data_IF_315015679807
#
_entry.id   IF_315015679807
#
_cell.length_a   1.000
_cell.length_b   1.000
_cell.length_c   1.000
_cell.angle_alpha   90.00
_cell.angle_beta   90.00
_cell.angle_gamma   90.00
#
_symmetry.space_group_name_H-M   'P 1'
#
loop_
_entity.id
_entity.type
_entity.pdbx_description
1 polymer ?
#
# COMPACT_ATOMS: atom_id res chain seq x y z
N UNK A 1 -14.55 -25.00 -37.62
CA UNK A 1 -13.12 -24.34 -38.28
C UNK A 1 -13.04 -22.75 -38.01
N UNK A 2 -13.60 -22.40 -38.60
CA UNK A 2 -14.07 -20.56 -38.91
C UNK A 2 -13.68 -19.93 -37.41
N UNK A 3 -14.72 -20.63 -36.39
CA UNK A 3 -15.11 -19.84 -34.84
C UNK A 3 -13.23 -20.24 -34.30
N UNK A 4 -12.72 -21.62 -34.94
CA UNK A 4 -11.24 -21.69 -33.70
C UNK A 4 -10.21 -21.06 -34.51
N UNK A 5 -10.42 -20.73 -36.05
CA UNK A 5 -9.64 -19.09 -36.44
C UNK A 5 -9.79 -18.13 -35.81
N UNK A 6 -11.21 -17.49 -36.05
CA UNK A 6 -11.38 -16.27 -35.29
C UNK A 6 -10.82 -16.07 -33.71
N UNK A 7 -10.74 -17.11 -32.92
CA UNK A 7 -10.52 -17.38 -31.76
C UNK A 7 -8.61 -17.47 -31.22
N UNK A 8 -7.89 -18.21 -32.32
CA UNK A 8 -6.40 -18.15 -32.20
C UNK A 8 -6.39 -16.77 -32.98
N UNK A 9 -6.88 -16.13 -33.87
CA UNK A 9 -6.35 -15.15 -34.33
C UNK A 9 -6.53 -13.57 -33.53
N UNK A 10 -7.73 -13.63 -32.59
CA UNK A 10 -7.68 -13.05 -31.25
C UNK A 10 -6.38 -13.16 -30.58
N UNK A 11 -6.29 -14.28 -29.82
CA UNK A 11 -5.21 -15.13 -29.31
C UNK A 11 -3.99 -14.68 -29.53
N UNK A 12 -3.71 -14.56 -30.95
CA UNK A 12 -2.49 -14.12 -31.79
C UNK A 12 -2.45 -12.77 -31.84
N UNK A 13 -3.48 -11.29 -31.65
CA UNK A 13 -3.67 -9.91 -31.26
C UNK A 13 -3.50 -9.84 -30.29
N UNK A 14 -3.73 -9.87 -28.95
CA UNK A 14 -3.13 -9.89 -27.95
C UNK A 14 -2.25 -10.28 -27.14
N UNK A 15 -1.38 -11.21 -28.15
CA UNK A 15 0.21 -11.89 -28.34
C UNK A 15 1.26 -10.58 -28.66
N UNK A 16 0.45 -9.99 -29.96
CA UNK A 16 0.95 -8.90 -30.91
C UNK A 16 0.49 -7.53 -30.47
N UNK A 17 0.34 -7.34 -29.22
CA UNK A 17 0.02 -5.99 -28.67
C UNK A 17 1.45 -5.34 -28.48
N UNK A 18 2.01 -4.30 -29.67
CA UNK A 18 3.33 -4.12 -29.24
C UNK A 18 3.21 -2.97 -27.94
N UNK A 19 4.23 -3.42 -27.26
CA UNK A 19 4.52 -3.17 -25.61
C UNK A 19 4.51 -1.58 -25.97
N UNK A 20 4.11 -0.54 -25.26
CA UNK A 20 3.38 0.59 -25.02
C UNK A 20 5.13 1.34 -24.27
N UNK A 21 5.82 1.18 -24.87
CA UNK A 21 7.11 1.81 -24.13
C UNK A 21 7.40 3.22 -24.68
N UNK A 22 7.15 4.47 -23.39
CA UNK A 22 7.08 5.41 -22.88
C UNK A 22 9.01 5.78 -22.84
N UNK A 23 9.38 7.13 -23.44
CA UNK A 23 10.13 6.98 -23.44
C UNK A 23 10.59 8.04 -21.84
N UNK A 24 11.93 7.59 -21.40
CA UNK A 24 12.10 7.72 -19.95
C UNK A 24 13.26 8.69 -20.23
N UNK A 25 14.48 8.82 -21.15
CA UNK A 25 15.69 9.62 -21.22
C UNK A 25 15.55 10.95 -21.61
N UNK A 26 14.24 11.07 -21.89
CA UNK A 26 13.93 13.17 -22.43
C UNK A 26 12.73 13.21 -21.47
N UNK A 27 12.63 14.81 -21.29
CA UNK A 27 12.02 15.40 -19.71
C UNK A 27 10.35 15.41 -20.47
N UNK A 28 10.64 15.36 -21.87
CA UNK A 28 8.90 15.73 -22.32
C UNK A 28 8.57 14.60 -22.74
N UNK A 29 9.46 13.45 -23.12
CA UNK A 29 8.97 11.67 -22.89
C UNK A 29 8.15 11.53 -21.35
N UNK A 30 9.20 11.81 -20.48
CA UNK A 30 8.68 11.58 -18.66
C UNK A 30 7.20 12.33 -18.51
N UNK A 31 7.19 13.36 -19.18
CA UNK A 31 6.06 14.77 -18.99
C UNK A 31 4.74 14.15 -19.43
N UNK A 32 5.06 13.32 -20.64
CA UNK A 32 3.90 12.69 -22.11
C UNK A 32 3.55 11.84 -21.09
N UNK A 33 4.21 10.95 -19.93
CA UNK A 33 3.30 9.43 -19.62
C UNK A 33 1.84 10.40 -19.09
N UNK A 34 0.85 9.86 -19.09
CA UNK A 34 -0.44 10.12 -18.96
C UNK A 34 -0.48 9.67 -17.62
N UNK A 35 -1.70 9.96 -16.82
CA UNK A 35 -2.11 9.51 -15.75
C UNK A 35 -3.46 9.65 -15.42
N UNK A 36 -4.14 8.54 -15.04
CA UNK A 36 -3.95 6.96 -15.62
C UNK A 36 -2.54 6.72 -16.77
N UNK A 37 -1.92 6.10 -16.30
CA UNK A 37 -1.18 5.23 -17.84
C UNK A 37 -1.64 3.97 -17.76
N UNK A 38 -2.45 3.36 -18.74
CA UNK A 38 -2.92 2.46 -19.39
C UNK A 38 -2.35 1.67 -20.05
N UNK A 39 -2.20 0.65 -19.50
CA UNK A 39 -1.17 -0.97 -20.95
C UNK A 39 0.00 -0.83 -21.33
N UNK A 40 0.77 -0.34 -20.22
CA UNK A 40 2.41 -0.53 -20.07
C UNK A 40 2.47 -1.89 -19.77
N UNK A 41 2.98 -2.21 -20.57
CA UNK A 41 3.84 -3.46 -20.62
C UNK A 41 5.59 -3.47 -20.66
N UNK A 42 6.38 -4.09 -20.25
CA UNK A 42 7.95 -4.56 -20.88
C UNK A 42 8.30 -5.74 -20.72
N UNK A 43 7.63 -6.90 -21.13
CA UNK A 43 7.45 -7.94 -21.47
C UNK A 43 7.74 -9.19 -20.28
N UNK A 44 7.27 -8.32 -19.17
CA UNK A 44 8.04 -9.26 -17.86
C UNK A 44 6.68 -8.67 -16.42
N UNK A 45 5.81 -9.27 -16.24
CA UNK A 45 4.63 -8.59 -16.02
C UNK A 45 4.71 -8.18 -13.87
N UNK A 46 5.95 -8.63 -13.57
CA UNK A 46 6.30 -8.28 -12.14
C UNK A 46 7.14 -6.97 -12.45
N UNK A 47 7.33 -6.22 -13.40
CA UNK A 47 8.05 -5.00 -14.28
C UNK A 47 7.42 -4.21 -14.60
N UNK A 48 6.31 -4.18 -14.71
CA UNK A 48 5.02 -3.76 -16.29
C UNK A 48 4.10 -2.78 -15.35
N UNK A 49 4.85 -2.63 -13.89
CA UNK A 49 3.90 -1.31 -13.18
C UNK A 49 5.16 0.15 -13.86
N UNK A 50 4.27 0.80 -14.56
CA UNK A 50 5.00 2.20 -14.82
C UNK A 50 5.47 2.97 -13.77
N UNK A 51 4.80 3.25 -12.42
CA UNK A 51 5.15 3.65 -11.58
C UNK A 51 6.72 3.00 -10.79
N UNK A 52 6.61 2.12 -10.90
CA UNK A 52 8.23 0.89 -10.45
C UNK A 52 8.95 1.39 -11.00
N UNK A 53 9.33 1.42 -12.99
CA UNK A 53 9.92 1.39 -13.81
C UNK A 53 10.42 2.80 -13.53
N UNK A 54 9.45 4.18 -13.53
CA UNK A 54 10.11 5.16 -13.31
C UNK A 54 11.02 5.26 -12.16
N UNK A 55 10.77 4.65 -10.87
CA UNK A 55 11.30 4.40 -9.55
C UNK A 55 13.21 4.22 -9.88
N UNK A 56 12.70 2.89 -10.92
CA UNK A 56 14.25 2.76 -10.98
C UNK A 56 15.10 3.44 -12.06
N UNK A 57 13.86 3.90 -13.31
CA UNK A 57 15.14 4.85 -13.99
C UNK A 57 15.23 5.77 -13.20
N UNK A 58 14.80 6.18 -12.50
CA UNK A 58 14.96 7.65 -11.49
C UNK A 58 16.67 7.33 -10.87
N UNK A 59 16.77 5.96 -10.44
CA UNK A 59 17.81 5.39 -9.75
C UNK A 59 19.24 5.66 -11.13
N UNK A 60 18.70 4.85 -12.20
CA UNK A 60 19.92 4.79 -13.22
C UNK A 60 20.24 6.45 -13.29
N UNK A 61 19.39 7.19 -13.63
CA UNK A 61 19.04 8.72 -14.50
C UNK A 61 20.59 9.10 -12.99
N UNK A 62 20.24 9.44 -11.69
CA UNK A 62 21.16 9.72 -10.81
C UNK A 62 22.04 9.24 -10.75
N UNK A 63 22.39 7.89 -11.13
CA UNK A 63 23.95 7.30 -11.65
C UNK A 63 24.64 7.62 -12.13
N UNK A 64 23.93 8.54 -13.20
CA UNK A 64 24.40 9.27 -14.47
C UNK A 64 24.72 10.05 -14.14
N UNK A 65 24.19 10.96 -13.31
CA UNK A 65 24.29 12.20 -13.09
C UNK A 65 23.44 13.39 -13.32
N UNK A 66 22.36 12.87 -13.85
CA UNK A 66 20.69 13.33 -14.53
C UNK A 66 20.13 13.97 -13.61
N UNK A 67 20.30 14.18 -13.40
CA UNK A 67 19.53 14.15 -11.22
C UNK A 67 18.08 15.13 -12.10
N UNK A 68 17.89 16.32 -13.54
CA UNK A 68 16.77 16.69 -13.77
C UNK A 68 15.89 15.29 -14.34
N UNK A 69 16.64 14.66 -14.98
CA UNK A 69 15.54 13.29 -15.33
C UNK A 69 14.96 11.80 -14.09
N UNK A 70 15.98 12.15 -13.42
CA UNK A 70 15.67 11.45 -11.74
C UNK A 70 14.80 12.12 -11.40
N UNK A 71 14.58 13.13 -11.23
CA UNK A 71 13.53 14.19 -10.46
C UNK A 71 12.38 14.21 -11.35
N UNK A 72 12.45 14.00 -12.51
CA UNK A 72 10.91 14.26 -13.51
C UNK A 72 10.39 12.41 -13.23
N UNK A 73 11.04 11.31 -13.37
CA UNK A 73 10.49 10.32 -13.32
C UNK A 73 10.16 9.84 -11.63
N UNK A 74 10.51 10.59 -10.55
CA UNK A 74 10.01 10.47 -9.59
C UNK A 74 8.55 11.28 -9.25
N UNK A 75 8.62 13.05 -10.05
CA UNK A 75 7.47 13.68 -9.94
C UNK A 75 6.03 12.69 -10.26
N UNK A 76 6.92 12.15 -11.88
CA UNK A 76 5.60 11.42 -12.82
C UNK A 76 5.27 9.88 -11.76
N UNK A 77 6.16 9.19 -11.08
CA UNK A 77 5.63 8.31 -10.47
C UNK A 77 5.36 8.33 -8.83
N UNK A 78 5.16 10.06 -8.45
CA UNK A 78 4.53 9.91 -7.24
C UNK A 78 2.81 10.23 -8.28
N UNK A 79 2.95 11.21 -9.18
CA UNK A 79 1.44 11.72 -9.57
C UNK A 79 0.78 9.93 -10.25
N UNK A 80 1.42 9.32 -10.97
CA UNK A 80 0.80 8.01 -10.83
C UNK A 80 0.11 7.25 -9.42
N UNK A 81 1.20 6.66 -8.78
CA UNK A 81 0.69 6.49 -7.50
C UNK A 81 -0.76 7.13 -6.42
N UNK A 82 -0.97 8.71 -6.95
CA UNK A 82 -1.44 9.78 -5.74
C UNK A 82 -3.03 9.57 -6.78
N UNK A 83 -2.98 9.10 -8.13
CA UNK A 83 -3.80 8.82 -8.88
C UNK A 83 -4.75 7.58 -8.26
N UNK A 84 -4.56 6.58 -7.95
CA UNK A 84 -4.98 5.45 -7.31
C UNK A 84 -5.44 5.89 -6.45
N UNK A 85 -7.18 4.84 -5.96
CA UNK A 85 -7.94 4.83 -4.46
C UNK A 85 -6.94 4.50 -3.62
N UNK A 86 -6.05 3.83 -3.97
CA UNK A 86 -4.71 3.23 -2.45
C UNK A 86 -3.26 3.43 -3.75
N UNK A 87 -2.38 4.31 -3.07
CA UNK A 87 -1.66 5.02 -3.55
C UNK A 87 -0.25 3.74 -3.64
N UNK A 88 0.23 3.43 -4.62
CA UNK A 88 1.20 2.01 -4.68
C UNK A 88 2.26 2.57 -3.75
N UNK A 89 2.43 3.59 -4.11
CA UNK A 89 4.21 3.75 -2.80
C UNK A 89 3.96 4.31 -1.21
N UNK A 90 5.13 4.01 -1.22
CA UNK A 90 5.15 4.19 0.70
C UNK A 90 6.25 5.54 1.19
N UNK A 91 6.28 6.32 1.77
CA UNK A 91 6.42 7.25 2.39
C UNK A 91 8.04 7.40 1.74
N UNK A 92 8.69 6.48 2.38
CA UNK A 92 10.24 6.04 1.34
C UNK A 92 10.49 6.32 0.13
N UNK A 93 9.74 5.82 -0.67
CA UNK A 93 9.57 6.06 -1.64
C UNK A 93 9.18 7.35 -2.35
N UNK A 94 8.13 8.01 -1.88
CA UNK A 94 8.20 9.62 -2.08
C UNK A 94 8.84 10.42 -1.66
N UNK A 95 9.65 10.45 -0.86
CA UNK A 95 10.80 10.81 0.13
C UNK A 95 11.82 11.11 -0.84
N UNK A 96 12.07 10.13 -1.74
CA UNK A 96 13.20 9.99 -2.43
C UNK A 96 13.08 11.07 -3.58
N UNK A 97 12.17 11.55 -3.79
CA UNK A 97 11.98 13.05 -4.53
C UNK A 97 12.48 14.72 -3.91
N UNK A 98 12.11 14.76 -2.64
CA UNK A 98 12.74 15.73 -1.36
C UNK A 98 14.16 15.66 -1.70
N UNK A 99 14.75 14.26 -1.44
CA UNK A 99 15.90 14.11 -1.37
C UNK A 99 16.94 14.09 -2.78
N UNK A 100 16.54 14.16 -3.78
CA UNK A 100 16.68 14.10 -4.89
C UNK A 100 16.95 15.98 -5.48
N UNK A 101 16.22 16.55 -5.07
CA UNK A 101 15.86 17.96 -5.47
C UNK A 101 17.04 18.71 -4.41
N UNK A 102 17.54 18.00 -3.41
CA UNK A 102 17.92 18.69 -1.86
C UNK A 102 19.65 18.31 -3.12
N UNK A 103 19.67 17.39 -3.62
CA UNK A 103 21.11 17.05 -4.04
C UNK A 103 21.79 18.01 -5.64
N UNK A 104 20.46 18.77 -5.78
CA UNK A 104 21.09 19.98 -6.99
C UNK A 104 21.40 21.06 -5.79
N UNK A 105 21.24 21.38 -4.89
CA UNK A 105 21.75 22.10 -3.85
C UNK A 105 20.30 23.06 -3.82
N UNK A 106 19.35 22.68 -4.09
CA UNK A 106 18.08 23.74 -3.96
C UNK A 106 16.90 22.78 -3.00
N UNK A 107 17.90 23.31 -1.35
CA UNK A 107 17.31 23.07 -0.15
C UNK A 107 16.19 23.65 -0.20
N UNK A 108 15.48 24.70 -0.52
CA UNK A 108 14.10 25.38 -0.19
C UNK A 108 12.96 24.65 -1.40
N UNK A 109 13.22 24.29 -2.03
CA UNK A 109 12.80 23.79 -2.74
C UNK A 109 12.17 22.16 -2.45
N UNK A 110 13.39 21.54 -2.03
CA UNK A 110 13.23 20.33 -1.42
C UNK A 110 12.37 20.57 -0.53
N UNK A 111 12.34 21.11 0.72
CA UNK A 111 11.86 21.17 1.81
C UNK A 111 10.06 21.51 1.81
N UNK A 112 10.06 22.46 0.55
CA UNK A 112 8.77 22.66 0.01
C UNK A 112 8.12 21.29 -0.52
N UNK A 113 8.91 20.65 -1.45
CA UNK A 113 8.11 19.49 -2.03
C UNK A 113 7.46 18.41 -0.59
N UNK A 114 8.59 18.36 0.45
CA UNK A 114 8.62 17.62 1.41
C UNK A 114 7.35 17.67 2.21
N UNK A 115 6.61 19.23 2.38
CA UNK A 115 5.68 19.54 2.98
C UNK A 115 4.52 19.06 1.75
N UNK A 116 4.60 19.38 0.82
CA UNK A 116 4.07 19.33 -0.51
C UNK A 116 3.31 17.72 -0.02
N UNK A 117 4.45 16.69 -0.04
CA UNK A 117 3.66 15.59 0.33
C UNK A 117 3.33 15.01 1.36
N UNK A 118 3.76 15.68 2.88
CA UNK A 118 2.71 15.42 3.65
C UNK A 118 1.45 16.11 3.98
N UNK A 119 1.29 17.21 3.01
CA UNK A 119 0.18 17.88 2.99
C UNK A 119 -1.13 16.24 1.89
N UNK A 120 -0.59 15.78 1.53
CA UNK A 120 -1.68 15.21 0.46
C UNK A 120 -1.28 13.58 1.02
N UNK A 121 -0.38 13.79 1.63
CA UNK A 121 -0.12 12.24 2.59
C UNK A 121 0.05 12.35 3.92
N UNK A 122 -0.96 12.64 4.74
CA UNK A 122 -0.73 12.83 6.25
C UNK A 122 -0.63 12.22 6.89
N UNK A 123 -1.15 10.93 6.49
CA UNK A 123 -0.97 9.47 7.10
C UNK A 123 0.44 9.50 6.97
N UNK A 124 1.79 9.93 6.43
CA UNK A 124 3.06 9.45 6.72
C UNK A 124 3.11 10.15 8.17
N UNK A 125 2.31 11.57 8.51
CA UNK A 125 3.09 12.26 9.83
C UNK A 125 2.19 11.10 10.76
N UNK A 126 0.81 10.94 10.52
CA UNK A 126 -0.18 10.45 11.70
C UNK A 126 -0.49 9.22 11.28
N UNK A 127 -0.22 8.29 12.06
CA UNK A 127 -0.62 6.63 12.02
C UNK A 127 -1.77 6.32 12.10
N UNK A 128 -2.72 7.24 12.64
CA UNK A 128 -3.66 7.25 13.24
C UNK A 128 -5.18 7.45 12.23
N UNK A 129 -4.74 7.74 10.98
CA UNK A 129 -5.28 8.04 9.88
C UNK A 129 -5.40 6.83 9.14
N UNK A 130 -4.00 6.02 8.76
CA UNK A 130 -4.00 4.76 8.34
C UNK A 130 -4.79 3.59 9.40
N UNK A 131 -4.63 3.65 11.03
CA UNK A 131 -5.33 2.76 11.50
C UNK A 131 -6.89 2.90 11.10
N UNK A 132 -7.37 3.93 11.29
CA UNK A 132 -9.05 4.30 11.00
C UNK A 132 -9.90 3.85 9.80
N UNK A 133 -8.58 3.67 8.24
CA UNK A 133 -8.73 3.20 7.28
C UNK A 133 -8.89 1.22 7.52
N UNK A 134 -7.90 0.95 8.17
CA UNK A 134 -7.90 -0.49 8.25
C UNK A 134 -8.85 -0.63 8.92
N UNK A 135 -8.93 -0.32 10.07
CA UNK A 135 -10.29 -0.46 11.22
C UNK A 135 -11.76 -1.04 10.64
N UNK A 136 -12.19 0.58 9.76
CA UNK A 136 -13.54 0.34 9.04
C UNK A 136 -13.66 -0.72 8.13
N UNK A 137 -12.04 -1.19 6.73
CA UNK A 137 -12.35 -2.43 6.29
C UNK A 137 -12.80 -3.77 7.51
N UNK A 138 -12.04 -3.54 8.17
CA UNK A 138 -12.52 -4.80 8.98
C UNK A 138 -13.87 -4.68 10.06
N UNK A 139 -14.43 -3.18 9.89
CA UNK A 139 -15.52 -3.67 10.49
C UNK A 139 -16.54 -4.33 9.19
N UNK A 140 -16.37 -3.82 8.17
CA UNK A 140 -17.10 -4.10 7.03
C UNK A 140 -17.38 -5.54 6.71
N UNK A 141 -16.29 -5.96 7.00
CA UNK A 141 -15.86 -7.48 7.03
C UNK A 141 -16.55 -7.94 8.03
N UNK A 142 -17.01 -7.73 9.59
CA UNK A 142 -17.11 -8.45 10.41
C UNK A 142 -18.83 -8.01 10.17
N UNK A 143 -19.01 -6.83 9.21
CA UNK A 143 -20.92 -6.94 9.18
C UNK A 143 -21.09 -7.74 8.07
N UNK A 144 -20.22 -8.16 6.98
CA UNK A 144 -20.37 -9.26 5.92
C UNK A 144 -20.34 -10.84 6.27
N UNK A 145 -19.65 -11.04 7.77
CA UNK A 145 -19.50 -12.36 8.18
C UNK A 145 -20.55 -12.59 9.42
N UNK A 146 -21.37 -11.35 9.52
CA UNK A 146 -22.06 -11.56 11.01
C UNK A 146 -21.22 -11.77 11.61
N UNK A 147 -20.04 -11.49 12.26
CA UNK A 147 -19.30 -11.77 13.31
C UNK A 147 -18.85 -10.51 14.20
N UNK A 148 -19.59 -10.69 15.22
CA UNK A 148 -19.65 -9.44 16.20
C UNK A 148 -18.66 -9.41 16.95
N UNK A 149 -17.56 -10.28 16.93
CA UNK A 149 -16.45 -10.27 17.82
C UNK A 149 -14.97 -9.65 17.03
N UNK A 150 -14.23 -8.98 17.77
CA UNK A 150 -13.05 -8.69 17.11
C UNK A 150 -12.16 -8.66 17.97
N UNK A 151 -10.93 -8.54 17.82
CA UNK A 151 -9.66 -8.49 19.34
C UNK A 151 -8.90 -7.28 18.61
N UNK A 152 -8.54 -6.23 19.31
CA UNK A 152 -7.63 -5.43 19.17
C UNK A 152 -5.92 -5.62 19.29
N UNK A 153 -5.48 -5.29 18.70
CA UNK A 153 -3.61 -5.48 18.38
C UNK A 153 -3.16 -4.19 18.56
N UNK A 154 -2.26 -3.66 19.82
CA UNK A 154 -1.48 -2.57 19.36
C UNK A 154 0.50 -3.22 19.34
N UNK A 155 1.13 -1.92 19.35
CA UNK A 155 2.31 -2.08 19.41
C UNK A 155 2.59 -2.22 21.08
N UNK A 156 1.79 -1.32 21.81
CA UNK A 156 2.04 -0.75 23.29
C UNK A 156 3.02 0.16 23.44
N UNK A 157 3.39 0.89 22.62
CA UNK A 157 4.47 2.34 23.05
C UNK A 157 3.49 3.21 23.65
N UNK A 158 1.93 3.02 23.95
CA UNK A 158 1.44 4.24 24.16
C UNK A 158 0.74 3.17 25.44
N UNK A 159 0.72 3.89 26.82
CA UNK A 159 0.14 3.76 27.72
C UNK A 159 -1.05 3.43 27.85
N UNK A 160 -2.21 3.77 26.98
CA UNK A 160 -3.55 3.81 26.74
C UNK A 160 -4.02 2.55 26.03
N UNK A 161 -2.85 2.76 24.77
CA UNK A 161 -3.20 1.48 23.83
C UNK A 161 -2.44 0.32 24.06
N UNK A 162 -1.96 -0.14 25.23
CA UNK A 162 -1.24 -0.95 25.80
C UNK A 162 -2.23 -1.86 26.71
N UNK A 163 -3.48 -1.02 27.29
CA UNK A 163 -4.26 -1.64 28.11
C UNK A 163 -5.40 -2.29 26.86
N UNK A 164 -5.57 -2.01 25.78
CA UNK A 164 -6.52 -2.40 25.00
C UNK A 164 -5.42 -3.71 24.07
N UNK A 165 -4.17 -3.96 24.14
CA UNK A 165 -3.72 -5.18 23.61
C UNK A 165 -4.49 -6.58 23.47
N UNK A 166 -4.55 -7.51 22.49
CA UNK A 166 -5.04 -8.63 22.70
C UNK A 166 -6.78 -8.76 23.08
N UNK A 167 -7.24 -7.41 23.34
CA UNK A 167 -8.33 -7.98 23.90
C UNK A 167 -9.51 -7.61 23.29
N UNK A 168 -10.69 -8.89 23.38
CA UNK A 168 -11.41 -9.00 22.64
C UNK A 168 -12.84 -8.26 22.88
N UNK A 169 -13.63 -7.74 22.11
CA UNK A 169 -14.79 -6.77 22.38
C UNK A 169 -15.99 -7.29 21.78
N UNK A 170 -16.90 -6.92 21.92
CA UNK A 170 -18.24 -6.74 21.19
C UNK A 170 -18.52 -5.87 20.13
N UNK A 171 -18.79 -5.78 19.06
CA UNK A 171 -18.98 -4.06 18.14
C UNK A 171 -20.46 -3.69 18.21
N UNK A 172 -21.72 -4.59 18.90
CA UNK A 172 -22.63 -4.25 19.09
C UNK A 172 -23.04 -4.22 20.43
N UNK A 173 -22.05 -4.61 21.26
CA UNK A 173 -22.08 -4.81 22.94
C UNK A 173 -23.29 -5.83 23.13
N UNK A 174 -23.30 -6.58 22.58
CA UNK A 174 -25.15 -7.38 22.96
C UNK A 174 -24.26 -8.50 23.64
N UNK A 175 -22.94 -9.24 23.83
CA UNK A 175 -22.17 -10.14 24.48
C UNK A 175 -22.27 -9.89 25.79
N UNK A 176 -22.70 -10.90 26.22
CA UNK A 176 -22.67 -11.36 27.78
C UNK A 176 -21.55 -11.31 28.39
N UNK A 177 -20.10 -11.67 27.27
CA UNK A 177 -18.86 -12.33 27.66
C UNK A 177 -17.62 -11.23 27.74
N UNK A 178 -17.60 -10.65 26.23
CA UNK A 178 -17.07 -9.29 25.90
C UNK A 178 -17.60 -8.04 25.88
N UNK A 179 -17.13 -6.94 26.45
CA UNK A 179 -17.23 -5.69 26.64
C UNK A 179 -17.66 -4.80 25.42
N UNK A 180 -18.12 -4.07 24.79
CA UNK A 180 -18.64 -3.19 24.04
C UNK A 180 -16.95 -2.36 23.79
N UNK A 181 -17.00 -2.52 22.54
CA UNK A 181 -15.49 -1.69 22.05
C UNK A 181 -15.44 -0.26 22.30
N UNK A 182 -14.09 -0.19 22.84
CA UNK A 182 -14.15 1.67 23.29
C UNK A 182 -14.53 2.49 22.00
N UNK A 183 -14.97 3.80 21.74
CA UNK A 183 -15.85 4.54 20.42
C UNK A 183 -14.66 5.46 20.17
N UNK A 184 -13.56 5.63 21.07
CA UNK A 184 -12.29 6.41 20.90
C UNK A 184 -11.34 5.42 19.33
N UNK A 185 -11.42 4.00 19.56
CA UNK A 185 -10.84 3.43 18.47
C UNK A 185 -11.68 3.91 16.95
N UNK A 186 -12.98 3.56 16.95
CA UNK A 186 -13.10 4.10 16.04
C UNK A 186 -13.28 5.84 15.12
N UNK A 187 -12.94 6.44 16.41
CA UNK A 187 -12.95 8.10 16.34
C UNK A 187 -11.57 8.35 15.87
N UNK A 188 -10.69 8.18 16.63
CA UNK A 188 -9.58 8.72 16.90
C UNK A 188 -8.31 7.78 16.23
N UNK A 189 -8.58 6.34 15.90
CA UNK A 189 -7.60 5.77 15.43
C UNK A 189 -6.48 5.34 16.39
N UNK A 190 -6.47 5.99 17.38
CA UNK A 190 -5.47 5.78 18.34
C UNK A 190 -4.99 6.91 19.16
N UNK A 191 -4.44 7.10 20.16
CA UNK A 191 -4.31 7.94 21.15
C UNK A 191 -3.09 9.47 20.79
N UNK A 192 -2.27 8.87 19.94
CA UNK A 192 -1.05 9.71 19.11
C UNK A 192 -0.88 9.26 18.12
N UNK A 193 -0.08 10.07 17.03
CA UNK A 193 0.07 10.03 15.75
C UNK A 193 0.81 8.84 15.22
N UNK A 194 1.74 8.04 16.29
CA UNK A 194 2.56 7.10 16.49
C UNK A 194 2.21 5.79 16.71
N UNK A 195 0.80 5.92 17.70
CA UNK A 195 -0.10 4.16 17.57
C UNK A 195 -0.13 3.75 16.37
N UNK A 196 0.39 2.44 16.72
CA UNK A 196 0.37 1.35 16.06
C UNK A 196 -1.59 0.38 16.81
N UNK A 197 -3.08 0.65 15.84
CA UNK A 197 -3.92 -0.20 16.41
C UNK A 197 -4.58 -0.68 14.99
N UNK A 198 -4.82 -1.78 15.44
CA UNK A 198 -5.67 -2.94 14.65
C UNK A 198 -6.62 -3.65 15.10
N UNK A 199 -7.89 -3.51 14.44
CA UNK A 199 -8.80 -4.92 14.47
C UNK A 199 -8.75 -6.09 13.59
N UNK A 200 -8.96 -7.38 14.23
CA UNK A 200 -9.51 -8.22 13.42
C UNK A 200 -10.91 -9.20 14.16
N UNK A 201 -11.20 -9.45 13.07
CA UNK A 201 -12.63 -10.66 13.75
C UNK A 201 -11.82 -11.35 14.33
N UNK A 202 -12.47 -12.05 15.61
CA UNK A 202 -12.20 -13.10 16.55
C UNK A 202 -13.53 -14.15 16.64
N UNK A 203 -13.09 -15.29 16.11
CA UNK A 203 -13.95 -16.67 15.73
C UNK A 203 -13.37 -17.29 17.20
N UNK A 204 -14.78 -17.80 18.46
CA UNK A 204 -14.18 -18.59 19.46
C UNK A 204 -14.05 -19.38 18.60
N UNK A 205 -12.89 -20.44 19.76
CA UNK A 205 -12.78 -21.73 19.01
C UNK A 205 -11.96 -22.38 17.96
N UNK A 206 -11.87 -21.12 17.36
CA UNK A 206 -10.79 -21.40 15.48
C UNK A 206 -8.70 -20.85 16.37
N UNK A 207 -8.92 -20.60 17.58
CA UNK A 207 -7.65 -20.15 18.13
C UNK A 207 -7.07 -21.98 18.51
N UNK A 208 -7.46 -23.39 18.11
CA UNK A 208 -6.29 -24.59 18.86
C UNK A 208 -6.05 -25.27 17.38
N UNK A 209 -6.15 -24.71 15.40
CA UNK A 209 -5.97 -25.21 15.09
C UNK A 209 -4.74 -25.47 14.67
N UNK A 210 -3.98 -23.78 14.74
CA UNK A 210 -2.89 -24.06 15.14
C UNK A 210 -1.21 -24.33 15.98
N UNK A 211 -1.94 -25.38 16.77
CA UNK A 211 -1.39 -26.50 17.57
C UNK A 211 -1.42 -27.36 16.39
N UNK A 212 -0.19 -27.43 15.19
CA UNK A 212 0.43 -28.25 14.19
C UNK A 212 0.30 -29.68 15.13
N UNK A 213 -0.33 -30.94 14.97
CA UNK A 213 0.26 -31.58 15.32
C UNK A 213 1.67 -32.53 15.32
N UNK A 214 2.38 -32.21 16.43
CA UNK A 214 4.07 -32.49 16.27
C UNK A 214 4.28 -33.62 15.24
N UNK A 215 3.73 -35.14 15.49
CA UNK A 215 3.20 -36.10 14.35
C UNK A 215 3.38 -35.86 12.79
N UNK A 216 2.84 -34.54 12.39
CA UNK A 216 2.58 -34.29 10.80
C UNK A 216 4.28 -34.06 10.21
N UNK A 217 4.96 -33.97 11.32
CA UNK A 217 6.42 -33.22 11.17
C UNK A 217 7.14 -34.37 10.62
N UNK A 218 6.67 -35.83 11.18
CA UNK A 218 7.64 -36.65 11.46
C UNK A 218 7.41 -37.98 9.53
N UNK A 219 6.32 -37.54 9.31
CA UNK A 219 6.37 -38.70 7.52
C UNK A 219 6.94 -38.00 6.72
N UNK A 220 7.51 -36.81 6.38
CA UNK A 220 8.03 -36.23 5.21
C UNK A 220 9.33 -36.15 5.55
N UNK A 221 10.10 -37.34 6.03
CA UNK A 221 11.57 -37.45 6.28
C UNK A 221 11.58 -38.96 5.61
N UNK A 222 11.28 -39.24 4.49
CA UNK A 222 12.05 -40.95 4.12
C UNK A 222 11.44 -41.06 2.82
#
# INVERSE_FOLDING_TARGET
MKKLLGFMERLSSKYNQKSKKYDMETLEGIKAIPVPAKDYNTGNDLKDAIWYVLQRKATEHKRNGKLDLAIACLRKSNELSDYESNPFLLEKDYLRLPKYIALTGDKALAKLEEDNIYARHPEFRDRRLTNLKLIAKQIEISKKTKNDLIQVFTNGNCPKCKKLNKKIYSLSGTSKKFPLIPPEIFIDGGHNSTCYISVYSYYPNLENDDKGNPEDIAEKCY
#
